data_IF_301004257215
#
_entry.id   IF_301004257215
#
_cell.length_a   1.000
_cell.length_b   1.000
_cell.length_c   1.000
_cell.angle_alpha   90.00
_cell.angle_beta   90.00
_cell.angle_gamma   90.00
#
_symmetry.space_group_name_H-M   'P 1'
#
loop_
_entity.id
_entity.type
_entity.pdbx_description
1 polymer ?
#
# COMPACT_ATOMS: atom_id res chain seq x y z
N UNK A 1 -15.89 -16.93 28.40
CA UNK A 1 -14.77 -16.25 26.76
C UNK A 1 -15.18 -15.28 25.81
N UNK A 2 -14.19 -13.98 26.23
CA UNK A 2 -14.51 -13.24 24.94
C UNK A 2 -13.45 -13.46 23.64
N UNK A 3 -14.48 -14.09 22.33
CA UNK A 3 -13.72 -13.93 21.20
C UNK A 3 -13.00 -12.72 20.38
N UNK A 4 -11.80 -13.10 21.02
CA UNK A 4 -11.36 -11.76 20.00
C UNK A 4 -11.60 -12.33 18.48
N UNK A 5 -12.08 -11.19 17.97
CA UNK A 5 -12.42 -11.30 16.27
C UNK A 5 -10.97 -11.47 15.87
N UNK A 6 -10.65 -11.94 15.39
CA UNK A 6 -8.82 -12.11 14.80
C UNK A 6 -9.28 -10.49 13.71
N UNK A 7 -8.97 -9.83 13.67
CA UNK A 7 -8.71 -8.63 12.91
C UNK A 7 -7.48 -8.86 11.97
N UNK A 8 -8.08 -9.78 10.71
CA UNK A 8 -8.14 -10.03 9.26
C UNK A 8 -7.39 -8.55 9.16
N UNK A 9 -6.66 -8.65 8.14
CA UNK A 9 -6.07 -7.56 7.81
C UNK A 9 -7.07 -7.34 6.21
N UNK A 10 -8.36 -6.37 6.44
CA UNK A 10 -9.06 -6.00 5.80
C UNK A 10 -8.97 -5.72 4.13
N UNK A 11 -7.96 -6.22 3.26
CA UNK A 11 -7.94 -5.59 2.09
C UNK A 11 -8.83 -5.50 1.38
N UNK A 12 -9.07 -4.11 1.08
CA UNK A 12 -9.96 -4.54 0.30
C UNK A 12 -10.38 -5.68 -0.67
N UNK A 13 -11.86 -5.89 -1.51
CA UNK A 13 -11.60 -7.13 -2.31
C UNK A 13 -11.38 -7.36 -3.20
N UNK A 14 -10.85 -6.40 -3.85
CA UNK A 14 -9.94 -6.33 -5.51
C UNK A 14 -8.73 -5.95 -4.98
N UNK A 15 -7.88 -6.15 -3.85
CA UNK A 15 -6.33 -5.83 -3.54
C UNK A 15 -5.94 -7.15 -3.02
N UNK A 16 -4.92 -8.28 -3.53
CA UNK A 16 -4.52 -8.90 -3.51
C UNK A 16 -2.83 -8.57 -2.42
N UNK A 17 -2.55 -9.03 -2.11
CA UNK A 17 -1.08 -9.03 -1.58
C UNK A 17 -0.33 -10.37 -2.13
N UNK A 18 0.52 -9.90 -3.25
CA UNK A 18 1.05 -10.97 -4.11
C UNK A 18 2.46 -11.24 -3.59
N UNK A 19 3.23 -10.48 -2.82
CA UNK A 19 4.59 -10.61 -2.22
C UNK A 19 4.65 -10.06 -0.98
N UNK A 20 5.49 -10.60 -0.49
CA UNK A 20 5.84 -9.80 1.08
C UNK A 20 7.35 -9.69 1.23
N UNK A 21 8.13 -9.04 0.49
CA UNK A 21 9.74 -8.94 1.06
C UNK A 21 9.96 -8.62 3.02
N UNK A 22 10.80 -9.23 3.29
CA UNK A 22 10.84 -8.73 4.98
C UNK A 22 12.61 -8.93 4.79
N UNK A 23 13.14 -7.89 4.89
CA UNK A 23 15.26 -7.58 5.24
C UNK A 23 15.04 -6.63 6.18
N UNK A 24 16.41 -6.88 6.85
CA UNK A 24 16.97 -6.07 7.55
C UNK A 24 17.08 -4.47 7.56
N UNK A 25 17.51 -4.16 6.53
CA UNK A 25 18.02 -2.57 6.39
C UNK A 25 16.70 -2.02 6.06
N UNK A 26 15.62 -2.74 5.01
CA UNK A 26 14.44 -1.91 4.26
C UNK A 26 13.24 -2.08 5.27
N UNK A 27 13.08 -3.35 6.47
CA UNK A 27 12.22 -4.07 7.17
C UNK A 27 11.01 -4.70 5.78
N UNK A 28 9.80 -4.47 6.20
CA UNK A 28 8.86 -4.98 5.11
C UNK A 28 8.64 -4.24 4.32
N UNK A 29 8.13 -4.29 2.81
CA UNK A 29 7.36 -4.42 1.82
C UNK A 29 6.90 -5.15 1.37
N UNK A 30 5.43 -4.66 0.94
CA UNK A 30 4.50 -5.56 0.92
C UNK A 30 3.71 -4.98 -0.46
N UNK A 31 3.84 -5.74 -1.68
CA UNK A 31 3.06 -5.79 -2.91
C UNK A 31 1.81 -6.01 -2.79
N UNK A 32 0.79 -4.98 -3.13
CA UNK A 32 -0.51 -5.74 -3.96
C UNK A 32 -0.64 -5.45 -5.25
N UNK A 33 -1.49 -6.81 -5.80
CA UNK A 33 -1.78 -6.64 -7.15
C UNK A 33 -3.25 -6.21 -7.07
N UNK A 34 -3.85 -4.99 -8.15
CA UNK A 34 -4.92 -4.54 -8.47
C UNK A 34 -5.05 -4.43 -9.93
N UNK A 35 -6.08 -5.50 -10.57
CA UNK A 35 -6.70 -5.31 -11.92
C UNK A 35 -5.46 -5.51 -12.85
N UNK A 36 -4.72 -4.41 -13.27
CA UNK A 36 -3.97 -4.20 -14.32
C UNK A 36 -2.69 -3.64 -13.89
N UNK A 37 -2.67 -3.32 -12.29
CA UNK A 37 -0.93 -2.96 -12.34
C UNK A 37 -0.65 -3.00 -10.81
N UNK A 38 0.69 -3.17 -10.10
CA UNK A 38 1.11 -3.57 -9.02
C UNK A 38 1.27 -2.34 -8.17
N UNK A 39 0.86 -1.91 -6.60
CA UNK A 39 1.14 -1.28 -5.88
C UNK A 39 1.93 -1.43 -4.89
N UNK A 40 3.50 -1.01 -4.36
CA UNK A 40 4.28 -1.30 -3.99
C UNK A 40 3.99 -0.63 -2.56
N UNK A 41 4.27 -0.95 -1.39
CA UNK A 41 4.43 -0.62 0.03
C UNK A 41 5.49 -0.84 0.98
N UNK A 42 6.27 -0.04 0.97
CA UNK A 42 7.65 0.12 1.81
C UNK A 42 6.91 0.77 3.19
N UNK A 43 6.87 0.02 4.51
CA UNK A 43 6.41 0.41 5.71
C UNK A 43 7.85 0.25 6.43
N UNK A 44 8.87 -0.48 5.90
CA UNK A 44 10.21 0.23 6.55
C UNK A 44 10.13 -0.73 7.95
N UNK A 45 11.02 -0.60 8.75
CA UNK A 45 11.55 -1.73 10.10
C UNK A 45 10.80 -1.64 10.98
N UNK A 46 10.55 -0.71 11.40
CA UNK A 46 9.61 -0.44 13.07
C UNK A 46 8.16 0.45 12.76
N UNK A 47 7.53 0.30 13.93
CA UNK A 47 6.25 1.10 14.34
C UNK A 47 5.01 0.36 13.15
N UNK A 48 5.10 -0.80 13.07
CA UNK A 48 4.59 -1.66 12.57
C UNK A 48 2.60 -1.61 12.76
N UNK A 49 2.66 -1.77 14.29
CA UNK A 49 1.19 -1.35 14.55
C UNK A 49 0.48 0.28 14.05
N UNK A 50 1.39 0.87 14.00
CA UNK A 50 0.72 2.34 13.95
C UNK A 50 0.42 2.46 12.58
N UNK A 51 1.84 1.64 11.62
CA UNK A 51 2.38 1.76 9.76
C UNK A 51 0.85 1.45 9.64
N UNK A 52 0.05 -0.26 9.92
CA UNK A 52 -0.99 -0.91 9.43
C UNK A 52 -2.08 -0.35 9.78
N UNK A 53 -1.89 0.83 10.96
CA UNK A 53 -3.34 1.30 11.22
C UNK A 53 -3.65 2.26 10.32
N UNK A 54 -2.58 3.18 9.85
CA UNK A 54 -2.81 4.21 9.02
C UNK A 54 -2.52 3.66 7.24
N UNK A 55 -2.36 2.83 6.98
CA UNK A 55 -2.22 1.83 6.03
C UNK A 55 -3.90 1.74 5.67
N UNK A 56 -4.24 1.01 6.64
CA UNK A 56 -6.03 0.57 6.30
C UNK A 56 -6.52 2.13 6.29
N UNK A 57 -6.46 2.85 6.86
CA UNK A 57 -7.42 4.30 6.96
C UNK A 57 -6.82 4.86 5.10
N UNK A 58 -5.64 4.74 5.03
CA UNK A 58 -5.10 5.40 3.46
C UNK A 58 -5.99 4.57 2.46
N UNK A 59 -5.23 3.01 2.56
CA UNK A 59 -6.04 2.20 1.54
C UNK A 59 -7.55 2.11 1.58
N UNK A 60 -8.58 3.09 2.64
CA UNK A 60 -9.73 3.24 2.73
C UNK A 60 -10.26 4.25 1.58
N UNK A 61 -9.22 5.21 2.17
CA UNK A 61 -9.34 6.68 1.95
C UNK A 61 -10.05 6.59 0.23
N UNK A 62 -8.61 6.15 -0.39
CA UNK A 62 -8.09 5.30 -1.89
C UNK A 62 -9.26 4.69 -2.17
N UNK A 63 -9.98 4.03 -2.06
CA UNK A 63 -10.90 3.45 -2.53
C UNK A 63 -12.19 3.90 -2.61
N UNK A 64 -12.73 4.93 -1.71
CA UNK A 64 -13.63 5.67 -1.97
C UNK A 64 -13.74 6.79 -2.61
N UNK A 65 -12.35 7.28 -2.67
CA UNK A 65 -12.01 7.90 -4.07
C UNK A 65 -11.52 7.58 -5.54
N UNK A 66 -12.06 6.52 -5.88
CA UNK A 66 -11.23 5.33 -6.49
C UNK A 66 -10.07 5.53 -7.14
N UNK A 67 -8.93 5.87 -6.57
CA UNK A 67 -7.85 6.54 -6.75
C UNK A 67 -6.78 5.34 -6.70
N UNK A 68 -6.90 4.65 -6.67
CA UNK A 68 -5.96 2.96 -6.31
C UNK A 68 -5.35 2.74 -7.47
N UNK A 69 -5.96 2.75 -8.77
CA UNK A 69 -5.59 2.59 -10.25
C UNK A 69 -5.01 3.53 -10.50
N UNK A 70 -4.65 4.39 -9.69
CA UNK A 70 -3.64 5.70 -10.14
C UNK A 70 -1.93 5.74 -9.36
N UNK A 71 -1.97 4.78 -8.51
CA UNK A 71 -1.12 4.99 -7.50
C UNK A 71 -0.26 3.44 -7.54
N UNK A 72 1.25 3.50 -7.43
CA UNK A 72 1.85 2.78 -7.84
C UNK A 72 2.97 2.25 -6.63
N UNK A 73 2.86 3.57 -5.91
CA UNK A 73 3.67 3.36 -4.74
C UNK A 73 3.34 3.96 -3.67
N UNK A 74 3.54 3.56 -2.40
CA UNK A 74 3.54 4.65 -0.92
C UNK A 74 4.54 3.65 -0.11
N UNK A 75 5.32 5.19 0.30
CA UNK A 75 6.24 5.35 1.42
C UNK A 75 5.32 5.88 2.87
N UNK A 76 5.93 4.46 3.63
CA UNK A 76 5.37 4.82 4.77
C UNK A 76 6.61 4.44 6.37
N UNK A 77 7.57 4.37 5.27
CA UNK A 77 8.86 4.75 6.60
C UNK A 77 8.75 5.40 7.41
N UNK A 78 8.61 6.52 7.23
CA UNK A 78 8.31 7.89 7.93
C UNK A 78 6.77 7.97 8.06
N UNK A 79 6.44 8.37 9.19
CA UNK A 79 5.22 8.03 10.13
C UNK A 79 4.40 9.48 9.50
N UNK A 80 5.54 10.85 9.93
CA UNK A 80 5.27 12.30 9.80
C UNK A 80 5.41 12.33 8.54
N UNK A 81 5.55 11.52 7.48
CA UNK A 81 5.37 12.07 5.88
C UNK A 81 5.25 11.22 5.46
N UNK A 82 4.05 10.58 4.79
CA UNK A 82 4.11 9.23 4.14
C UNK A 82 3.82 9.79 2.45
N UNK A 83 4.29 8.72 1.94
CA UNK A 83 4.61 9.60 -0.08
C UNK A 83 3.63 8.55 -0.24
N UNK A 84 3.14 9.32 -1.67
CA UNK A 84 2.43 8.57 -2.11
C UNK A 84 2.78 8.60 -3.86
N UNK A 85 3.10 8.05 -4.41
CA UNK A 85 3.63 8.57 -5.99
C UNK A 85 2.53 8.14 -6.71
N UNK A 86 2.15 8.59 -7.85
CA UNK A 86 0.66 7.98 -8.82
C UNK A 86 1.24 7.03 -9.67
N UNK A 87 0.78 6.44 -10.02
CA UNK A 87 1.05 5.84 -11.63
C UNK A 87 1.42 7.01 -12.60
N UNK A 88 2.43 6.77 -13.19
CA UNK A 88 2.62 7.83 -14.43
C UNK A 88 2.46 6.71 -15.59
N UNK A 89 1.28 7.36 -16.28
CA UNK A 89 0.80 6.64 -17.72
C UNK A 89 1.74 7.01 -18.55
N UNK A 90 2.85 6.01 -18.93
CA UNK A 90 3.52 6.06 -20.15
C UNK A 90 2.35 6.10 -21.38
N UNK A 91 2.48 7.02 -22.04
CA UNK A 91 1.46 7.65 -22.97
C UNK A 91 2.66 7.17 -23.90
N UNK A 92 1.80 5.84 -25.08
CA UNK A 92 2.80 5.12 -26.05
C UNK A 92 3.56 6.24 -27.50
N UNK A 93 3.17 7.93 -27.27
CA UNK A 93 4.14 8.49 -27.81
C UNK A 93 5.32 8.39 -27.32
N UNK A 94 5.97 8.48 -26.08
CA UNK A 94 7.13 8.76 -25.65
C UNK A 94 7.73 10.32 -25.13
N UNK A 95 6.27 11.25 -24.86
CA UNK A 95 6.50 12.10 -24.41
C UNK A 95 5.70 12.27 -23.04
N UNK A 96 6.64 12.95 -22.13
CA UNK A 96 6.65 13.13 -20.79
C UNK A 96 5.57 14.49 -20.44
N UNK A 97 4.87 14.26 -19.89
CA UNK A 97 3.47 15.44 -19.75
C UNK A 97 4.03 16.50 -18.29
#
# INVERSE_FOLDING_TARGET
>A
MYYQKKQTLGLPQNLTATHVHVDMDFGITIWLHQAHSEMEILLGSDNYRKKFYRLRKLLTFFRYRKAFQQIDYIDMNNLDRIIVRPLVKNNSDGKEV
#
